data_IF_571889620148
#
_entry.id   IF_571889620148
#
_cell.length_a   1.000
_cell.length_b   1.000
_cell.length_c   1.000
_cell.angle_alpha   90.00
_cell.angle_beta   90.00
_cell.angle_gamma   90.00
#
_symmetry.space_group_name_H-M   'P 1'
#
loop_
_entity.id
_entity.type
_entity.pdbx_description
1 polymer ?
#
# COMPACT_ATOMS: atom_id res chain seq x y z
N UNK A 1 -40.44 -45.29 7.22
CA UNK A 1 -39.43 -44.41 7.59
C UNK A 1 -38.72 -43.90 6.34
N UNK A 2 -39.38 -43.65 5.21
CA UNK A 2 -38.20 -43.02 4.00
C UNK A 2 -38.34 -41.11 3.88
N UNK A 3 -39.53 -40.89 4.28
CA UNK A 3 -40.14 -39.34 4.26
C UNK A 3 -39.17 -38.46 5.02
N UNK A 4 -38.31 -39.17 5.78
CA UNK A 4 -37.27 -38.20 6.97
C UNK A 4 -36.24 -37.89 6.26
N UNK A 5 -35.76 -38.99 5.69
CA UNK A 5 -34.54 -38.94 5.04
C UNK A 5 -34.34 -37.75 4.22
N UNK A 6 -34.42 -37.69 3.63
CA UNK A 6 -34.67 -37.17 2.28
C UNK A 6 -35.12 -34.93 2.79
N UNK A 7 -36.12 -34.66 3.79
CA UNK A 7 -36.21 -33.17 4.90
C UNK A 7 -34.71 -33.10 4.92
N UNK A 8 -33.81 -33.88 5.60
CA UNK A 8 -32.73 -32.99 5.87
C UNK A 8 -31.56 -32.95 4.84
N UNK A 9 -31.75 -33.67 4.17
CA UNK A 9 -30.98 -33.49 3.00
C UNK A 9 -30.80 -31.94 2.02
N UNK A 10 -31.91 -31.40 2.13
CA UNK A 10 -32.57 -30.19 1.62
C UNK A 10 -32.07 -29.08 2.33
N UNK A 11 -31.86 -29.38 3.35
CA UNK A 11 -31.64 -28.00 4.38
C UNK A 11 -30.27 -27.97 4.68
N UNK A 12 -28.80 -28.80 3.46
CA UNK A 12 -28.08 -27.79 3.97
C UNK A 12 -27.40 -27.33 2.46
N UNK A 13 -28.38 -27.32 1.59
CA UNK A 13 -27.51 -26.21 0.68
C UNK A 13 -28.02 -24.65 0.51
N UNK A 14 -28.62 -24.44 1.32
CA UNK A 14 -29.05 -22.77 1.42
C UNK A 14 -28.34 -22.01 2.27
N UNK A 15 -26.89 -22.94 2.18
CA UNK A 15 -25.84 -21.89 3.53
C UNK A 15 -24.58 -21.11 3.27
N UNK A 16 -24.00 -21.97 1.76
CA UNK A 16 -23.06 -21.38 0.86
C UNK A 16 -23.21 -20.66 -0.33
N UNK A 17 -24.38 -19.38 0.29
CA UNK A 17 -23.82 -18.11 -0.61
C UNK A 17 -22.86 -16.97 0.14
N UNK A 18 -21.71 -18.17 -0.36
CA UNK A 18 -20.57 -17.37 -0.26
C UNK A 18 -20.52 -16.49 -1.19
N UNK A 19 -20.46 -15.08 -0.61
CA UNK A 19 -20.17 -14.01 -1.26
C UNK A 19 -18.94 -13.73 -1.38
N UNK A 20 -18.51 -14.06 -2.81
CA UNK A 20 -16.69 -14.32 -2.87
C UNK A 20 -16.71 -12.87 -3.09
N UNK A 21 -15.71 -12.09 -2.17
CA UNK A 21 -15.01 -11.02 -1.87
C UNK A 21 -14.03 -11.07 -2.88
N UNK A 22 -13.99 -10.46 -3.93
CA UNK A 22 -12.81 -10.37 -5.06
C UNK A 22 -11.99 -9.96 -3.59
N UNK A 23 -10.57 -10.26 -3.47
CA UNK A 23 -9.33 -9.89 -2.93
C UNK A 23 -9.04 -8.68 -3.30
N UNK A 24 -9.02 -7.38 -2.35
CA UNK A 24 -8.64 -5.85 -2.66
C UNK A 24 -7.26 -6.15 -3.23
N UNK A 25 -6.93 -5.57 -4.35
CA UNK A 25 -5.03 -4.75 -4.80
C UNK A 25 -5.19 -3.60 -4.27
N UNK A 26 -3.61 -3.39 -4.35
CA UNK A 26 -3.03 -1.71 -4.05
C UNK A 26 -3.69 -1.02 -4.23
N UNK A 27 -4.49 -1.26 -5.86
CA UNK A 27 -4.94 -0.11 -6.53
C UNK A 27 -6.19 0.11 -5.49
N UNK A 28 -6.99 -0.77 -5.30
CA UNK A 28 -8.34 -0.57 -4.56
C UNK A 28 -8.02 0.55 -3.59
N UNK A 29 -7.24 1.09 -2.56
CA UNK A 29 -6.99 2.04 -1.92
C UNK A 29 -6.37 2.76 -2.69
N UNK A 30 -6.19 3.46 -3.85
CA UNK A 30 -5.86 4.72 -4.10
C UNK A 30 -6.58 5.70 -4.04
N UNK A 31 -5.91 7.01 -3.43
CA UNK A 31 -6.88 8.02 -2.44
C UNK A 31 -6.25 9.53 -3.14
N UNK A 32 -7.24 10.05 -3.19
CA UNK A 32 -6.44 12.06 -3.56
C UNK A 32 -5.76 12.18 -2.06
N UNK A 33 -5.79 12.21 -0.89
CA UNK A 33 -5.72 12.34 0.71
C UNK A 33 -4.83 11.61 1.14
N UNK A 34 -3.58 12.18 1.97
CA UNK A 34 -3.58 11.19 2.88
C UNK A 34 -4.14 11.55 4.06
N UNK A 35 -5.05 12.07 4.28
CA UNK A 35 -5.66 11.66 5.22
C UNK A 35 -6.93 10.74 5.77
N UNK A 36 -6.60 10.09 4.57
CA UNK A 36 -7.40 8.86 4.30
C UNK A 36 -7.17 7.51 5.34
N UNK A 37 -7.08 7.48 6.38
CA UNK A 37 -6.07 7.11 7.48
C UNK A 37 -6.20 5.36 7.17
N UNK A 38 -7.38 4.55 6.71
CA UNK A 38 -7.27 3.17 6.10
C UNK A 38 -7.37 2.81 5.13
N UNK A 39 -7.18 3.85 4.08
CA UNK A 39 -6.56 3.40 2.74
C UNK A 39 -5.32 3.83 2.50
N UNK A 40 -4.40 4.70 3.43
CA UNK A 40 -3.17 4.63 3.50
C UNK A 40 -2.49 3.75 4.39
N UNK A 41 -3.29 3.54 5.69
CA UNK A 41 -2.79 2.09 6.21
C UNK A 41 -2.80 0.42 5.46
N UNK A 42 -3.57 0.81 4.45
CA UNK A 42 -3.64 -0.69 3.53
C UNK A 42 -3.02 -0.36 2.28
N UNK A 43 -2.25 0.57 2.16
CA UNK A 43 -1.34 0.83 0.94
C UNK A 43 0.23 0.70 1.69
N UNK A 44 0.35 0.67 3.26
CA UNK A 44 1.33 0.71 3.90
C UNK A 44 1.76 -1.27 3.92
N UNK A 45 0.43 -1.40 4.83
CA UNK A 45 0.38 -2.41 4.82
C UNK A 45 0.32 -3.75 3.66
N UNK A 46 -0.11 -3.43 2.69
CA UNK A 46 -0.08 -4.38 1.66
C UNK A 46 1.37 -4.35 0.50
N UNK A 47 2.30 -3.58 0.84
CA UNK A 47 2.89 -3.86 0.44
C UNK A 47 4.56 -4.97 0.63
N UNK A 48 4.77 -5.63 -0.56
CA UNK A 48 6.13 -6.47 -0.60
C UNK A 48 7.19 -5.33 -0.07
N UNK A 49 8.06 -5.91 0.97
CA UNK A 49 9.15 -5.13 1.83
C UNK A 49 10.12 -6.41 1.49
N UNK A 50 11.21 -5.47 1.50
CA UNK A 50 12.51 -6.32 1.86
C UNK A 50 12.57 -7.34 2.97
N UNK A 51 13.42 -8.49 3.15
CA UNK A 51 13.33 -9.82 3.62
C UNK A 51 13.75 -9.28 5.26
N UNK A 52 13.13 -9.86 6.20
CA UNK A 52 13.58 -9.24 7.50
C UNK A 52 12.91 -7.47 8.09
N UNK A 53 13.35 -6.67 6.93
CA UNK A 53 12.56 -5.16 7.38
C UNK A 53 11.05 -5.88 7.48
N UNK A 54 10.32 -4.43 9.04
CA UNK A 54 9.25 -4.27 9.36
C UNK A 54 8.76 -3.16 9.25
N UNK A 55 7.52 -2.99 8.93
CA UNK A 55 6.86 -1.40 8.84
C UNK A 55 5.74 -1.75 10.43
N UNK A 56 5.97 -0.87 11.00
CA UNK A 56 4.40 -1.09 12.00
C UNK A 56 3.80 -0.21 12.14
N UNK A 57 4.21 1.02 12.55
CA UNK A 57 2.77 2.31 12.88
C UNK A 57 2.93 3.37 11.59
N UNK A 58 2.14 3.83 11.51
CA UNK A 58 2.35 5.23 10.58
C UNK A 58 1.54 6.07 11.01
N UNK A 59 2.34 7.43 10.79
CA UNK A 59 2.00 8.99 11.37
C UNK A 59 1.64 9.79 10.41
N UNK A 60 0.58 10.43 10.12
CA UNK A 60 0.44 11.19 9.31
C UNK A 60 0.29 12.79 9.38
N UNK A 61 1.09 13.10 8.53
CA UNK A 61 1.75 14.83 8.92
C UNK A 61 0.35 15.82 7.80
N UNK A 62 -0.66 16.08 8.36
CA UNK A 62 -1.59 16.05 7.61
C UNK A 62 -2.24 18.06 8.09
N UNK A 63 -1.68 18.25 9.15
CA UNK A 63 -1.86 19.65 9.90
C UNK A 63 -1.33 20.98 8.27
N UNK A 64 -0.54 20.94 7.98
CA UNK A 64 -0.06 21.86 7.31
C UNK A 64 0.72 21.39 6.05
N UNK A 65 1.09 21.84 4.78
CA UNK A 65 1.51 21.36 3.85
C UNK A 65 2.82 21.57 3.96
N UNK A 66 4.00 21.07 3.28
CA UNK A 66 3.79 19.63 2.74
C UNK A 66 3.56 18.75 3.80
N UNK A 67 2.75 18.05 2.80
CA UNK A 67 1.99 16.15 3.63
C UNK A 67 3.15 15.58 3.96
N UNK A 68 3.00 14.96 4.69
CA UNK A 68 3.83 13.90 5.10
C UNK A 68 3.18 12.81 5.69
N UNK A 69 3.97 11.38 5.40
CA UNK A 69 3.83 10.42 5.86
C UNK A 69 5.20 9.32 6.36
N UNK A 70 4.58 9.30 7.56
CA UNK A 70 6.24 8.93 8.35
C UNK A 70 5.53 7.27 8.68
N UNK A 71 6.37 6.28 8.17
CA UNK A 71 6.16 4.63 8.88
C UNK A 71 7.58 4.35 9.28
N UNK A 72 7.24 3.72 10.66
CA UNK A 72 7.90 3.82 11.82
C UNK A 72 8.45 2.41 11.75
N UNK A 73 10.05 1.90 11.80
CA UNK A 73 10.56 0.70 10.78
C UNK A 73 11.55 0.12 12.06
N UNK A 74 11.50 -1.60 11.78
CA UNK A 74 12.20 -2.18 12.50
C UNK A 74 13.35 -3.02 11.32
N UNK A 75 14.20 -3.44 12.50
CA UNK A 75 15.57 -4.35 11.46
C UNK A 75 16.04 -3.39 9.70
N UNK A 76 16.01 -2.12 10.22
CA UNK A 76 16.53 -1.32 8.87
C UNK A 76 17.98 -1.51 8.50
N UNK A 77 18.82 -1.48 9.53
CA UNK A 77 20.06 -2.08 9.57
C UNK A 77 21.16 -1.98 8.16
N UNK A 78 20.53 -2.85 7.48
CA UNK A 78 21.49 -3.22 6.63
C UNK A 78 20.74 -2.54 4.47
N UNK A 79 19.31 -2.17 4.96
CA UNK A 79 18.94 -1.50 3.91
C UNK A 79 19.85 -0.42 3.35
N UNK A 80 19.81 0.03 2.15
CA UNK A 80 20.04 1.00 1.19
C UNK A 80 18.66 2.18 1.02
N UNK A 81 19.18 3.37 0.59
CA UNK A 81 17.22 3.86 0.22
C UNK A 81 16.90 3.12 -1.25
N UNK A 82 18.03 2.52 -1.98
CA UNK A 82 17.33 2.15 -3.31
C UNK A 82 15.92 1.04 -3.30
N UNK A 83 16.43 0.27 -1.80
CA UNK A 83 15.45 -0.99 -1.68
C UNK A 83 14.03 -0.88 -0.90
N UNK A 84 14.11 0.02 -0.79
CA UNK A 84 12.68 0.88 -0.45
C UNK A 84 12.40 1.50 -1.57
N UNK A 85 13.03 2.26 -2.81
CA UNK A 85 12.68 2.87 -3.66
C UNK A 85 11.03 2.39 -4.31
N UNK A 86 11.04 1.37 -4.76
CA UNK A 86 10.07 0.70 -4.98
C UNK A 86 8.85 1.10 -4.44
N UNK A 87 8.65 0.29 -3.02
CA UNK A 87 7.78 1.20 -2.10
C UNK A 87 7.29 2.36 -1.67
N UNK A 88 8.46 3.24 -1.97
CA UNK A 88 8.14 4.97 -2.21
C UNK A 88 7.34 5.29 -2.95
N UNK A 89 7.88 4.89 -4.64
CA UNK A 89 7.06 5.30 -5.77
C UNK A 89 5.72 4.81 -5.68
N UNK A 90 5.17 3.48 -5.31
CA UNK A 90 4.00 2.83 -5.12
C UNK A 90 3.39 3.73 -4.81
N UNK A 91 3.70 4.44 -3.09
CA UNK A 91 2.97 4.88 -2.38
C UNK A 91 2.70 6.39 -2.37
N UNK A 92 3.49 6.62 -3.24
CA UNK A 92 3.46 8.47 -3.72
C UNK A 92 2.67 8.50 -4.50
N UNK A 93 2.56 7.26 -6.13
CA UNK A 93 1.43 7.12 -6.89
C UNK A 93 0.04 6.68 -6.60
N UNK A 94 -0.06 6.00 -4.97
CA UNK A 94 -1.61 5.76 -4.91
C UNK A 94 -1.90 7.12 -3.67
N UNK A 95 -1.15 7.76 -3.50
CA UNK A 95 -1.85 9.17 -2.12
C UNK A 95 -1.51 10.57 -2.79
N UNK A 96 -2.43 11.00 -3.52
CA UNK A 96 -2.28 12.18 -4.89
C UNK A 96 -1.36 13.05 -4.08
N UNK A 97 -1.97 13.80 -2.68
CA UNK A 97 -1.34 15.00 -2.31
C UNK A 97 -0.28 14.16 -1.10
N UNK A 98 0.26 13.36 -1.15
CA UNK A 98 1.49 12.81 -0.04
C UNK A 98 2.64 13.55 -0.86
N UNK A 99 3.31 14.53 0.07
CA UNK A 99 4.37 15.42 -0.65
C UNK A 99 5.69 14.50 -0.22
N UNK A 100 5.61 13.91 1.36
CA UNK A 100 7.03 13.87 2.04
C UNK A 100 6.50 12.09 2.75
N UNK A 101 7.15 11.05 1.69
CA UNK A 101 7.47 9.52 2.59
C UNK A 101 8.61 9.23 3.52
N UNK A 102 8.63 9.60 4.65
CA UNK A 102 9.97 9.04 5.52
C UNK A 102 9.45 7.84 6.56
N UNK A 103 10.75 7.39 6.13
CA UNK A 103 10.98 5.99 6.89
C UNK A 103 11.71 6.17 8.25
N UNK A 104 11.11 6.13 9.57
CA UNK A 104 11.96 6.47 10.76
C UNK A 104 11.72 5.07 11.76
N UNK A 105 12.67 4.97 12.56
CA UNK A 105 12.99 4.36 13.55
C UNK A 105 12.32 4.59 14.85
N UNK A 106 12.28 3.61 16.21
CA UNK A 106 11.08 3.58 16.73
C UNK A 106 10.98 4.96 17.86
N UNK A 107 12.17 5.92 17.65
CA UNK A 107 11.98 7.27 18.23
C UNK A 107 12.08 8.56 17.25
N UNK A 108 11.39 8.06 15.69
CA UNK A 108 11.17 8.95 14.84
C UNK A 108 12.49 9.77 14.21
N UNK A 109 13.85 8.97 14.45
CA UNK A 109 14.98 8.80 13.68
C UNK A 109 14.66 8.97 12.29
N UNK A 110 15.05 9.79 11.51
CA UNK A 110 15.15 9.75 10.02
C UNK A 110 16.08 8.76 9.37
N UNK A 111 15.33 7.43 8.80
CA UNK A 111 16.00 6.56 7.96
C UNK A 111 16.35 6.89 6.99
N UNK A 112 15.19 6.73 5.77
CA UNK A 112 15.25 7.42 4.54
C UNK A 112 14.18 8.54 4.68
N UNK A 113 14.12 9.03 3.51
CA UNK A 113 13.22 9.92 2.71
C UNK A 113 13.02 9.93 1.24
N UNK A 114 11.63 10.17 0.97
CA UNK A 114 11.56 10.20 -0.53
C UNK A 114 10.60 11.47 -0.50
N UNK A 115 10.81 12.82 -1.31
CA UNK A 115 10.23 13.52 -1.80
C UNK A 115 9.30 13.11 -3.08
N UNK A 116 8.12 13.58 -2.90
CA UNK A 116 7.85 13.42 -4.41
C UNK A 116 8.01 14.23 -5.89
N UNK A 117 8.84 15.50 -5.32
CA UNK A 117 9.64 15.74 -6.45
C UNK A 117 10.53 15.04 -6.63
N UNK A 118 11.38 14.82 -5.83
CA UNK A 118 12.89 14.19 -6.36
C UNK A 118 12.52 12.53 -6.90
N UNK A 119 11.31 11.94 -6.10
CA UNK A 119 10.77 10.59 -7.35
C UNK A 119 10.18 10.80 -8.41
N UNK A 120 9.54 11.95 -8.90
CA UNK A 120 9.39 12.41 -10.43
C UNK A 120 10.45 12.26 -10.90
N UNK A 121 10.99 13.53 -10.61
CA UNK A 121 12.45 13.74 -11.57
C UNK A 121 13.29 12.58 -11.69
N UNK A 122 13.52 11.49 -11.33
CA UNK A 122 14.03 10.16 -11.07
C UNK A 122 13.27 9.38 -12.40
N UNK A 123 11.82 9.28 -11.94
CA UNK A 123 10.72 8.43 -12.87
C UNK A 123 10.91 9.21 -14.36
N UNK A 124 10.93 10.20 -14.69
CA UNK A 124 10.95 11.02 -15.54
C UNK A 124 12.26 10.74 -16.91
N UNK A 125 13.21 10.51 -15.90
CA UNK A 125 14.22 9.10 -16.79
C UNK A 125 14.67 8.65 -17.39
N UNK A 126 13.22 7.59 -16.97
CA UNK A 126 13.22 6.11 -17.18
C UNK A 126 11.69 6.28 -18.22
N UNK A 127 11.00 7.51 -18.39
CA UNK A 127 10.32 7.76 -19.10
C UNK A 127 8.83 7.49 -18.73
N UNK A 128 8.37 7.77 -17.36
CA UNK A 128 6.96 7.28 -16.25
C UNK A 128 6.98 7.95 -15.82
N UNK A 129 6.08 7.85 -14.99
CA UNK A 129 5.61 9.08 -14.11
C UNK A 129 4.84 8.40 -12.74
N UNK A 130 4.49 8.86 -11.65
CA UNK A 130 3.80 8.90 -10.94
C UNK A 130 2.09 8.70 -10.77
N UNK A 131 1.79 9.73 -11.90
CA UNK A 131 0.68 9.01 -12.81
C UNK A 131 0.22 8.15 -13.71
N UNK A 132 1.44 8.20 -13.76
CA UNK A 132 1.73 6.78 -15.50
C UNK A 132 1.26 5.64 -14.97
N UNK A 133 2.32 5.33 -13.59
CA UNK A 133 2.05 4.32 -13.03
C UNK A 133 0.88 3.97 -11.87
N UNK A 134 -0.13 4.73 -11.53
CA UNK A 134 -1.11 4.76 -10.91
C UNK A 134 -2.69 4.88 -11.96
N UNK A 135 -2.08 5.24 -13.18
CA UNK A 135 -3.39 5.67 -13.89
C UNK A 135 -4.47 4.39 -14.18
N UNK A 136 -3.95 2.86 -13.90
CA UNK A 136 -4.71 2.34 -14.02
C UNK A 136 -4.48 0.65 -13.10
N UNK A 137 -4.95 -0.13 -13.04
CA UNK A 137 -4.34 -1.50 -11.56
C UNK A 137 -3.48 -1.71 -12.59
N UNK A 138 -3.36 -2.09 -14.10
CA UNK A 138 -2.53 -3.21 -14.78
C UNK A 138 -1.06 -1.93 -14.76
N UNK A 139 -1.19 -0.90 -14.94
CA UNK A 139 0.29 -0.10 -15.15
C UNK A 139 0.93 -0.40 -13.85
N UNK A 140 0.16 -0.33 -12.66
CA UNK A 140 0.84 -0.56 -11.15
C UNK A 140 0.98 -1.86 -10.77
N UNK A 141 0.24 -3.10 -11.21
CA UNK A 141 0.70 -4.17 -11.37
C UNK A 141 2.24 -4.44 -11.65
N UNK A 142 1.99 -4.07 -13.27
CA UNK A 142 3.21 -4.05 -14.22
C UNK A 142 4.25 -3.12 -13.50
N UNK A 143 4.71 -2.36 -12.74
CA UNK A 143 5.69 -1.36 -12.04
C UNK A 143 5.91 -2.06 -10.78
N UNK A 144 4.70 -2.91 -9.97
CA UNK A 144 5.42 -3.61 -8.99
C UNK A 144 6.22 -4.49 -9.30
N UNK A 145 6.11 -5.51 -10.35
CA UNK A 145 6.47 -6.91 -10.79
C UNK A 145 7.47 -7.14 -11.24
N UNK A 146 7.79 -5.46 -12.16
CA UNK A 146 9.18 -5.95 -12.87
C UNK A 146 10.34 -5.60 -12.06
#
# INVERSE_FOLDING_TARGET
>A
MKKFCLVLLITFILVFSACQKKEKTLYDFKTDFVGDNSKVSQIINKQEYPENFQTSEIKILSEKEPYGLKVFCKNYKNLEKKDLFKNAVTTLSLIKNLDNLYYVDENEKEIFIYNRKEVEEKLEKENTSLEKISENKENLENFINN
#
